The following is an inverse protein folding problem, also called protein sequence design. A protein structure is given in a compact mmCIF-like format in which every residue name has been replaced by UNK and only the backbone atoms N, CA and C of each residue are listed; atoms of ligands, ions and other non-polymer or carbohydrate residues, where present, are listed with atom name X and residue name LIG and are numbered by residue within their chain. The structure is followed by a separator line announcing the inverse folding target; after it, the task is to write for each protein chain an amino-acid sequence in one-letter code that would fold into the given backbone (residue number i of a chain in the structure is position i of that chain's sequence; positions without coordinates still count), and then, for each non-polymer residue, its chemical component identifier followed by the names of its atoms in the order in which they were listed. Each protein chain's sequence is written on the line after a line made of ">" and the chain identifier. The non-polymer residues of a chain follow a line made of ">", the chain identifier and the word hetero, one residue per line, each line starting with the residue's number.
data_IF_530758617677
#
_entry.id   IF_530758617677
#
_cell.length_a   1.000
_cell.length_b   1.000
_cell.length_c   1.000
_cell.angle_alpha   90.00
_cell.angle_beta   90.00
_cell.angle_gamma   90.00
#
_symmetry.space_group_name_H-M   'P 1'
#
loop_
_entity.id
_entity.type
_entity.pdbx_description
1 polymer ?
#
# COMPACT_ATOMS: atom_id res chain seq x y z
N UNK A 1 -13.08 8.04 16.62
CA UNK A 1 -12.18 8.77 17.20
C UNK A 1 -12.13 9.32 15.40
N UNK A 2 -12.49 10.41 14.86
CA UNK A 2 -12.06 11.29 13.84
C UNK A 2 -10.55 10.95 13.52
N UNK A 3 -10.23 10.07 12.32
CA UNK A 3 -9.16 10.14 11.97
C UNK A 3 -8.83 11.48 10.98
N UNK A 4 -7.72 12.09 11.28
CA UNK A 4 -7.49 13.28 9.99
C UNK A 4 -6.80 12.79 9.01
N UNK A 5 -7.19 12.84 7.98
CA UNK A 5 -6.51 12.08 6.75
C UNK A 5 -5.23 12.68 6.51
N UNK A 6 -4.87 13.79 6.99
CA UNK A 6 -3.65 14.72 7.11
C UNK A 6 -2.97 14.35 7.57
N UNK A 7 -1.64 14.40 7.44
CA UNK A 7 -0.52 14.64 8.94
C UNK A 7 -0.71 15.71 9.78
N UNK A 8 0.43 14.99 10.71
CA UNK A 8 0.03 16.04 12.10
C UNK A 8 0.66 17.09 11.98
N UNK A 9 1.82 17.29 11.14
CA UNK A 9 2.77 18.68 10.20
C UNK A 9 2.25 19.13 8.86
N UNK A 10 0.74 19.23 8.54
CA UNK A 10 0.53 19.25 7.28
C UNK A 10 0.69 20.40 6.83
N UNK A 11 1.06 21.41 7.85
CA UNK A 11 0.94 22.99 7.37
C UNK A 11 2.65 22.91 6.32
N UNK A 12 3.38 21.95 7.02
CA UNK A 12 5.03 21.69 6.39
C UNK A 12 5.39 20.94 5.41
N UNK A 13 4.37 19.66 5.48
CA UNK A 13 4.21 18.40 4.45
C UNK A 13 3.51 19.14 3.05
N UNK A 14 4.60 18.59 2.30
CA UNK A 14 4.55 18.50 0.71
C UNK A 14 3.54 17.66 0.14
N UNK A 15 2.08 17.58 -0.17
CA UNK A 15 1.16 16.73 -0.20
C UNK A 15 1.24 16.63 -1.35
N UNK A 16 1.04 15.90 -2.50
CA UNK A 16 0.07 15.25 -3.94
C UNK A 16 -0.52 14.04 -4.28
N UNK A 17 -1.58 14.59 -4.88
CA UNK A 17 -2.59 13.70 -5.06
C UNK A 17 -3.29 13.42 -6.17
N UNK A 18 -4.67 12.87 -6.31
CA UNK A 18 -4.86 13.09 -7.51
C UNK A 18 -6.68 12.84 -7.28
N UNK A 19 -7.42 14.08 -7.86
CA UNK A 19 -8.66 14.65 -7.60
C UNK A 19 -9.65 14.63 -9.34
N UNK A 20 -10.32 13.85 -8.68
CA UNK A 20 -11.74 13.61 -9.89
C UNK A 20 -12.66 15.01 -9.53
N UNK A 21 -12.33 15.82 -10.60
CA UNK A 21 -13.07 16.95 -11.20
C UNK A 21 -14.07 16.56 -12.03
N UNK A 22 -15.53 16.46 -11.74
CA UNK A 22 -16.56 15.80 -12.66
C UNK A 22 -16.40 16.79 -14.17
N UNK A 23 -16.71 16.16 -14.93
CA UNK A 23 -16.72 16.82 -16.34
C UNK A 23 -15.48 16.79 -16.73
N UNK A 24 -14.45 16.81 -16.17
CA UNK A 24 -12.75 17.17 -16.68
C UNK A 24 -11.75 15.85 -16.21
N UNK A 25 -12.62 14.53 -15.53
CA UNK A 25 -11.59 13.55 -14.94
C UNK A 25 -10.38 14.01 -14.24
N UNK A 26 -9.61 13.38 -14.05
CA UNK A 26 -8.36 12.92 -12.98
C UNK A 26 -7.65 14.36 -13.24
N UNK A 27 -7.38 15.01 -12.27
CA UNK A 27 -5.85 15.96 -12.29
C UNK A 27 -4.86 15.79 -11.02
N UNK A 28 -4.02 16.08 -11.30
CA UNK A 28 -2.62 16.13 -10.74
C UNK A 28 -2.36 17.20 -9.54
N UNK A 29 -2.70 17.41 -8.64
CA UNK A 29 -2.96 17.91 -7.22
C UNK A 29 -1.53 18.27 -5.82
N UNK A 30 -1.58 19.55 -5.63
CA UNK A 30 -1.01 19.61 -4.63
C UNK A 30 -2.20 19.71 -3.44
N UNK A 31 -1.99 19.50 -2.08
CA UNK A 31 -3.19 19.40 -1.06
C UNK A 31 -2.68 19.93 0.35
N UNK A 32 -2.33 20.95 1.00
CA UNK A 32 -2.97 21.85 1.61
C UNK A 32 -3.88 21.90 2.92
N UNK A 33 -3.50 21.96 4.22
CA UNK A 33 -4.40 22.40 5.16
C UNK A 33 -6.03 22.34 4.65
N UNK A 34 -6.23 23.49 3.72
CA UNK A 34 -7.71 24.10 3.59
C UNK A 34 -7.69 24.15 1.99
N UNK A 35 -6.62 24.06 1.07
CA UNK A 35 -7.25 23.81 -0.90
C UNK A 35 -6.51 22.49 -1.25
N UNK A 36 -7.20 22.12 -2.45
CA UNK A 36 -6.70 21.14 -3.21
C UNK A 36 -6.11 22.60 -4.60
N UNK A 37 -4.96 22.06 -4.81
CA UNK A 37 -4.08 22.82 -6.11
C UNK A 37 -3.88 22.63 -7.02
N UNK A 38 -4.40 23.06 -8.14
CA UNK A 38 -4.42 22.43 -9.63
C UNK A 38 -2.44 22.54 -9.86
N UNK A 39 -1.78 21.16 -10.19
CA UNK A 39 -0.43 20.93 -10.87
C UNK A 39 -0.64 20.60 -12.26
N UNK A 40 -1.69 20.63 -13.03
CA UNK A 40 -1.44 20.79 -14.21
C UNK A 40 -0.44 21.69 -15.22
N UNK A 41 -0.24 22.54 -14.85
CA UNK A 41 0.81 23.26 -15.38
C UNK A 41 2.36 23.06 -15.11
N UNK A 42 2.48 22.14 -14.24
CA UNK A 42 3.73 21.17 -13.97
C UNK A 42 3.78 19.88 -14.74
N UNK A 43 2.78 19.56 -14.47
CA UNK A 43 2.61 17.68 -15.50
C UNK A 43 1.19 17.85 -15.02
N UNK A 44 0.83 16.69 -16.25
CA UNK A 44 -0.46 16.08 -16.56
C UNK A 44 -0.92 15.12 -15.49
N UNK A 45 0.00 14.05 -15.52
CA UNK A 45 0.04 12.69 -14.15
C UNK A 45 1.06 13.04 -13.52
N UNK A 46 0.04 11.94 -12.04
CA UNK A 46 1.73 12.01 -11.29
C UNK A 46 2.42 11.44 -11.49
N UNK A 47 2.43 10.48 -12.72
CA UNK A 47 3.92 9.50 -13.02
C UNK A 47 4.74 10.45 -13.83
N UNK A 48 4.23 11.86 -14.26
CA UNK A 48 4.91 13.02 -15.23
C UNK A 48 5.49 13.78 -13.99
N UNK A 49 4.66 14.21 -12.89
CA UNK A 49 5.33 15.13 -11.99
C UNK A 49 6.41 14.36 -11.37
N UNK A 50 6.14 12.79 -10.85
CA UNK A 50 7.73 12.43 -10.05
C UNK A 50 8.50 12.54 -10.89
N UNK A 51 9.04 12.35 -12.56
CA UNK A 51 9.62 12.58 -13.35
C UNK A 51 10.38 14.05 -13.18
N UNK A 52 9.62 15.12 -12.88
CA UNK A 52 10.80 16.20 -12.97
C UNK A 52 11.45 15.93 -11.64
N UNK A 53 12.70 16.59 -12.18
CA UNK A 53 13.87 16.95 -11.34
C UNK A 53 13.87 17.97 -10.51
N UNK A 54 14.41 17.58 -9.18
CA UNK A 54 13.89 18.29 -7.56
C UNK A 54 12.27 18.77 -7.76
N UNK A 55 11.58 17.40 -7.86
CA UNK A 55 10.20 17.49 -7.83
C UNK A 55 9.65 18.10 -6.37
N UNK A 56 9.87 18.64 -5.47
CA UNK A 56 9.91 18.85 -4.24
C UNK A 56 9.88 20.52 -4.62
N UNK A 57 10.60 20.96 -5.04
CA UNK A 57 11.32 22.07 -5.13
C UNK A 57 10.66 22.77 -5.58
N UNK A 58 10.37 22.09 -7.36
CA UNK A 58 9.09 22.63 -7.95
C UNK A 58 8.14 22.69 -7.88
N UNK A 59 7.25 22.07 -7.12
CA UNK A 59 6.24 22.04 -6.03
C UNK A 59 5.73 22.76 -5.63
N UNK A 60 7.02 22.95 -4.70
CA UNK A 60 6.65 24.07 -3.59
C UNK A 60 6.58 25.44 -4.65
N UNK A 61 7.49 25.82 -5.47
CA UNK A 61 7.93 26.84 -6.37
C UNK A 61 6.64 27.33 -7.01
N UNK A 62 6.24 26.57 -7.37
CA UNK A 62 4.52 26.60 -8.24
C UNK A 62 3.34 26.92 -7.12
N UNK A 63 3.32 26.86 -5.70
CA UNK A 63 2.21 26.76 -5.16
C UNK A 63 2.88 28.04 -4.40
N UNK A 64 3.78 28.22 -4.84
CA UNK A 64 4.17 29.44 -3.80
C UNK A 64 4.05 30.80 -5.09
N UNK A 65 4.27 30.54 -6.23
CA UNK A 65 3.52 31.77 -6.90
C UNK A 65 2.24 32.05 -6.88
N UNK A 66 1.43 31.61 -6.60
CA UNK A 66 0.33 31.53 -7.02
C UNK A 66 -0.45 30.88 -7.85
N UNK A 67 -0.06 30.65 -8.66
CA UNK A 67 0.04 29.49 -10.26
C UNK A 67 -0.96 28.76 -10.14
N UNK A 68 -0.74 27.93 -8.81
CA UNK A 68 -1.59 26.78 -9.18
C UNK A 68 -2.73 27.27 -8.77
N UNK A 69 -4.00 26.76 -9.79
CA UNK A 69 -5.38 27.28 -9.19
C UNK A 69 -6.27 26.37 -7.80
N UNK A 70 -6.91 27.50 -7.23
CA UNK A 70 -7.72 26.19 -6.48
C UNK A 70 -8.72 26.02 -6.97
N UNK A 71 -9.27 24.34 -6.95
CA UNK A 71 -9.90 23.46 -7.44
C UNK A 71 -10.98 23.35 -6.77
N UNK A 72 -10.51 22.79 -5.16
CA UNK A 72 -11.89 22.57 -4.10
C UNK A 72 -10.85 22.85 -2.76
N UNK A 73 -12.03 22.96 -1.85
CA UNK A 73 -11.88 22.71 -0.36
C UNK A 73 -11.44 21.34 0.25
N UNK A 74 -10.15 21.03 0.61
CA UNK A 74 -9.81 20.15 0.63
C UNK A 74 -10.43 19.32 2.11
N UNK A 75 -11.15 20.05 3.10
CA UNK A 75 -12.13 19.46 3.99
C UNK A 75 -13.46 18.60 3.56
N UNK A 76 -13.78 19.51 2.18
CA UNK A 76 -15.02 19.05 1.60
C UNK A 76 -14.89 17.84 0.57
N UNK A 77 -13.66 17.99 -0.06
CA UNK A 77 -13.07 16.71 -1.01
C UNK A 77 -13.06 15.65 -0.06
N UNK A 78 -12.17 16.06 0.93
CA UNK A 78 -12.02 14.80 2.10
C UNK A 78 -13.23 13.96 2.87
N UNK A 79 -14.46 14.66 2.40
CA UNK A 79 -15.88 14.46 2.97
C UNK A 79 -16.48 13.01 1.87
N UNK A 80 -16.24 14.28 0.94
CA UNK A 80 -16.73 13.39 -0.43
C UNK A 80 -16.05 12.48 -0.90
N UNK A 81 -14.78 12.21 -0.74
CA UNK A 81 -13.98 11.05 -0.83
C UNK A 81 -14.75 9.63 -0.33
N UNK A 82 -15.26 9.70 0.84
CA UNK A 82 -15.87 8.52 1.58
C UNK A 82 -16.65 8.02 0.46
N UNK A 83 -17.15 7.11 0.04
CA UNK A 83 -17.55 6.02 -0.80
C UNK A 83 -19.05 6.19 -0.94
N UNK A 84 -19.78 6.14 0.80
CA UNK A 84 -21.10 6.08 1.37
C UNK A 84 -21.66 7.82 0.97
N UNK A 85 -20.40 8.43 0.43
CA UNK A 85 -21.34 10.30 0.81
C UNK A 85 -20.84 10.88 -0.77
N UNK A 86 -20.36 9.84 -1.31
CA UNK A 86 -19.95 10.30 -2.72
C UNK A 86 -20.52 10.67 -3.93
N UNK A 87 -21.20 12.22 -4.11
CA UNK A 87 -22.25 12.21 -5.41
C UNK A 87 -21.52 12.77 -6.69
N UNK A 88 -21.97 11.93 -7.81
CA UNK A 88 -21.58 12.29 -9.07
C UNK A 88 -20.71 13.78 -9.62
N UNK A 89 -21.65 14.53 -9.22
CA UNK A 89 -21.69 15.72 -9.11
C UNK A 89 -20.59 16.86 -8.30
N UNK A 90 -19.90 15.80 -7.70
CA UNK A 90 -18.79 16.42 -6.76
C UNK A 90 -17.49 15.90 -7.06
N UNK A 91 -16.30 16.95 -6.30
CA UNK A 91 -14.82 16.36 -6.69
C UNK A 91 -14.72 15.56 -5.35
N UNK A 92 -13.80 14.61 -5.57
CA UNK A 92 -13.18 13.46 -4.99
C UNK A 92 -11.78 13.10 -4.61
N UNK A 93 -11.25 12.20 -4.19
CA UNK A 93 -9.23 12.35 -4.10
C UNK A 93 -9.56 10.93 -4.16
N UNK A 94 -9.08 10.96 -5.22
CA UNK A 94 -8.47 9.15 -5.94
C UNK A 94 -7.29 8.58 -5.49
N UNK A 95 -7.08 7.52 -5.84
CA UNK A 95 -5.51 6.88 -5.87
C UNK A 95 -4.31 7.89 -6.32
N UNK A 96 -3.30 8.37 -5.13
CA UNK A 96 -2.35 9.50 -5.69
C UNK A 96 -1.32 8.61 -6.81
N UNK A 97 -1.78 7.91 -7.84
CA UNK A 97 -0.98 7.25 -8.36
C UNK A 97 -2.12 6.60 -9.55
N UNK A 98 -1.35 7.25 -11.07
CA UNK A 98 -1.51 6.73 -12.32
C UNK A 98 -0.60 5.78 -12.70
N UNK A 99 0.10 5.91 -13.88
CA UNK A 99 0.51 5.55 -15.19
C UNK A 99 1.73 4.01 -14.41
N UNK A 100 1.82 4.78 -12.74
CA UNK A 100 3.40 3.65 -12.43
C UNK A 100 2.43 2.32 -12.32
N UNK A 101 4.08 1.58 -12.08
CA UNK A 101 3.63 0.06 -12.04
C UNK A 101 3.59 0.20 -10.57
N UNK A 102 2.56 -0.80 -9.93
CA UNK A 102 2.18 -0.79 -8.82
C UNK A 102 3.08 -2.09 -8.07
N UNK A 103 3.76 -2.39 -7.60
CA UNK A 103 4.76 -3.29 -6.71
C UNK A 103 4.66 -3.54 -5.65
N UNK A 104 4.98 -4.75 -5.34
CA UNK A 104 4.89 -5.28 -3.55
C UNK A 104 6.00 -6.13 -3.24
N UNK A 105 6.51 -5.94 -2.50
CA UNK A 105 7.51 -6.81 -1.80
C UNK A 105 6.67 -7.55 -0.55
N UNK A 106 6.89 -9.18 -0.61
CA UNK A 106 6.23 -9.77 0.38
C UNK A 106 7.50 -10.25 1.53
N UNK A 107 7.13 -10.83 2.41
CA UNK A 107 7.66 -11.70 3.76
C UNK A 107 9.10 -10.63 4.35
N UNK A 108 9.15 -8.98 4.23
CA UNK A 108 10.17 -8.22 5.02
C UNK A 108 10.31 -7.95 6.32
N UNK A 109 9.40 -8.92 6.60
CA UNK A 109 9.74 -8.80 8.13
C UNK A 109 9.49 -10.40 9.08
N UNK A 110 10.48 -10.35 10.03
CA UNK A 110 10.17 -11.92 10.50
C UNK A 110 8.36 -12.27 11.23
N UNK A 111 7.90 -11.45 11.51
CA UNK A 111 6.50 -11.90 11.80
C UNK A 111 5.76 -12.24 10.61
N UNK A 112 5.58 -11.37 9.86
CA UNK A 112 4.98 -11.66 8.20
C UNK A 112 5.64 -13.28 7.96
N UNK A 113 7.04 -12.98 8.18
CA UNK A 113 7.62 -14.11 7.43
C UNK A 113 7.17 -15.92 8.00
N UNK A 114 7.28 -15.29 9.18
CA UNK A 114 6.60 -16.79 9.91
C UNK A 114 5.19 -17.12 9.79
N UNK A 115 4.46 -16.24 9.99
CA UNK A 115 2.62 -16.17 9.33
C UNK A 115 2.68 -16.92 7.66
N UNK A 116 3.42 -16.67 7.14
CA UNK A 116 3.46 -16.91 5.90
C UNK A 116 3.73 -18.84 5.74
N UNK A 117 5.03 -18.83 6.89
CA UNK A 117 4.94 -20.57 6.68
C UNK A 117 4.30 -21.16 7.28
N UNK A 118 3.51 -20.70 8.62
CA UNK A 118 2.54 -20.90 9.11
C UNK A 118 1.06 -21.59 8.05
N UNK A 119 0.91 -20.53 7.40
CA UNK A 119 -0.35 -20.81 6.12
C UNK A 119 0.30 -21.91 5.12
N UNK A 120 1.72 -21.95 4.24
CA UNK A 120 1.82 -23.08 3.77
C UNK A 120 1.93 -24.45 4.32
N UNK A 121 2.43 -24.58 5.60
CA UNK A 121 1.73 -25.38 6.35
C UNK A 121 0.99 -25.97 6.53
N UNK A 122 -0.30 -25.38 6.95
CA UNK A 122 -1.41 -25.41 7.05
C UNK A 122 -2.48 -25.52 5.75
N UNK A 123 -1.73 -25.43 4.85
CA UNK A 123 -2.28 -25.65 3.28
C UNK A 123 -3.52 -24.11 2.81
N UNK A 124 -3.65 -23.36 3.42
CA UNK A 124 -4.46 -22.31 3.76
C UNK A 124 -5.50 -22.32 4.35
N UNK A 125 -5.80 -23.15 5.20
CA UNK A 125 -7.12 -23.91 6.06
C UNK A 125 -6.76 -23.54 7.71
N UNK A 126 -7.48 -21.84 7.79
CA UNK A 126 -7.30 -22.13 8.99
C UNK A 126 -7.54 -22.24 10.26
N UNK A 127 -8.09 -23.54 10.67
CA UNK A 127 -8.52 -24.28 11.27
C UNK A 127 -7.41 -24.85 12.02
N UNK A 128 -6.57 -24.83 11.02
CA UNK A 128 -4.96 -26.07 11.13
C UNK A 128 -4.10 -24.43 11.49
N UNK A 129 -4.11 -23.31 11.77
CA UNK A 129 -3.24 -22.84 11.92
C UNK A 129 -2.63 -22.20 13.00
N UNK A 130 -3.05 -22.84 14.30
CA UNK A 130 -2.74 -22.43 15.59
C UNK A 130 -1.96 -23.72 15.71
N UNK A 131 -1.92 -24.81 15.58
CA UNK A 131 -1.23 -26.17 15.75
C UNK A 131 -0.03 -26.08 14.82
N UNK A 132 -0.05 -25.25 14.15
CA UNK A 132 1.04 -24.95 13.00
C UNK A 132 2.28 -24.11 13.68
N UNK A 133 1.24 -23.14 13.95
CA UNK A 133 2.01 -22.11 14.74
C UNK A 133 2.71 -21.97 15.65
N UNK A 134 2.30 -23.67 16.63
CA UNK A 134 3.23 -23.65 18.15
C UNK A 134 3.97 -24.25 17.32
N UNK A 135 4.04 -25.46 16.62
CA UNK A 135 5.09 -26.03 15.88
C UNK A 135 6.12 -25.74 15.42
N UNK A 136 6.11 -24.32 14.44
CA UNK A 136 6.92 -23.60 13.51
C UNK A 136 7.64 -22.67 14.65
N UNK A 137 6.80 -22.03 15.35
CA UNK A 137 7.49 -20.76 16.71
C UNK A 137 8.90 -21.42 17.32
N UNK A 138 8.13 -22.48 17.85
CA UNK A 138 8.98 -23.76 18.54
C UNK A 138 10.78 -24.11 17.96
N UNK A 139 10.03 -23.51 16.53
CA UNK A 139 11.92 -24.43 16.01
C UNK A 139 12.18 -23.31 15.24
N UNK A 140 11.90 -22.24 14.71
CA UNK A 140 12.68 -21.37 13.87
C UNK A 140 12.48 -19.81 14.43
N UNK A 141 11.70 -19.43 15.34
CA UNK A 141 10.93 -18.43 15.82
C UNK A 141 12.10 -17.44 15.95
N UNK A 142 12.95 -18.05 17.07
CA UNK A 142 14.14 -17.16 17.60
C UNK A 142 15.25 -16.90 16.98
N UNK A 143 15.92 -17.76 15.80
CA UNK A 143 16.66 -17.67 15.09
C UNK A 143 16.71 -16.74 13.87
N UNK A 144 15.79 -16.04 13.55
CA UNK A 144 15.46 -15.32 12.17
C UNK A 144 15.76 -14.08 12.48
N UNK A 145 15.38 -13.57 14.05
CA UNK A 145 15.50 -12.01 14.51
C UNK A 145 16.75 -11.30 14.04
N UNK A 146 18.29 -11.61 13.85
CA UNK A 146 19.03 -11.17 13.67
C UNK A 146 19.71 -11.35 12.29
N UNK A 147 18.94 -12.59 11.37
CA UNK A 147 19.52 -12.80 10.35
C UNK A 147 19.68 -11.88 9.14
N UNK A 148 20.45 -11.34 8.89
CA UNK A 148 20.77 -10.50 7.35
C UNK A 148 20.82 -11.09 6.06
N UNK A 149 19.38 -10.81 5.57
CA UNK A 149 18.81 -11.77 4.05
C UNK A 149 20.27 -11.50 3.50
N UNK A 150 20.85 -12.90 3.01
CA UNK A 150 21.76 -13.24 1.82
C UNK A 150 22.84 -13.32 2.30
N UNK A 151 23.09 -12.98 3.73
CA UNK A 151 24.24 -13.36 4.57
C UNK A 151 24.98 -14.72 4.49
N UNK A 152 26.11 -14.73 4.72
CA UNK A 152 26.72 -15.88 5.15
C UNK A 152 26.17 -16.99 6.10
N UNK A 153 25.26 -16.07 7.10
CA UNK A 153 24.93 -16.32 8.32
C UNK A 153 23.55 -16.79 7.41
N UNK A 154 22.84 -16.21 7.04
CA UNK A 154 21.34 -16.67 6.51
C UNK A 154 21.22 -18.04 5.61
N UNK A 155 22.45 -18.03 4.82
CA UNK A 155 23.17 -19.49 3.99
C UNK A 155 23.40 -20.94 5.03
N UNK A 156 23.74 -20.75 6.04
CA UNK A 156 23.84 -21.43 6.72
C UNK A 156 22.65 -21.69 7.95
N UNK A 157 22.21 -20.91 8.04
CA UNK A 157 20.28 -21.38 8.50
C UNK A 157 19.81 -21.90 7.64
N UNK A 158 19.62 -21.64 6.75
CA UNK A 158 19.17 -22.49 5.18
C UNK A 158 19.74 -23.72 5.06
N UNK A 159 21.15 -23.91 5.70
CA UNK A 159 21.37 -25.69 5.59
C UNK A 159 20.92 -26.44 6.76
N UNK A 160 20.97 -25.44 7.76
CA UNK A 160 20.37 -26.72 9.04
C UNK A 160 18.79 -26.75 8.76
N UNK A 161 18.20 -26.05 7.98
CA UNK A 161 16.57 -25.91 8.08
C UNK A 161 16.33 -26.86 7.04
N UNK A 162 17.29 -27.10 6.10
CA UNK A 162 16.84 -28.04 4.84
C UNK A 162 17.52 -29.44 5.29
N UNK A 163 17.98 -29.59 6.05
CA UNK A 163 18.56 -30.86 6.96
C UNK A 163 17.74 -31.34 7.76
N UNK A 164 16.79 -30.24 8.53
CA UNK A 164 15.66 -30.52 9.17
C UNK A 164 14.55 -30.97 8.41
N UNK A 165 14.32 -30.63 7.17
CA UNK A 165 12.78 -30.22 6.47
C UNK A 165 12.08 -29.32 6.83
N UNK A 166 12.57 -28.32 7.36
CA UNK A 166 11.86 -26.93 7.79
C UNK A 166 11.80 -26.02 6.93
N UNK A 167 12.79 -26.19 5.64
CA UNK A 167 12.58 -25.02 4.75
C UNK A 167 11.46 -24.70 3.80
N UNK A 168 11.01 -23.44 3.71
CA UNK A 168 10.36 -23.27 3.07
C UNK A 168 10.43 -22.03 1.98
N UNK A 169 8.91 -22.37 1.00
CA UNK A 169 9.39 -20.96 -0.05
C UNK A 169 9.71 -19.51 0.26
N UNK A 170 9.04 -19.40 1.87
CA UNK A 170 8.35 -17.69 2.07
C UNK A 170 10.17 -17.46 2.63
N UNK A 171 11.02 -18.90 3.17
CA UNK A 171 11.85 -18.31 4.40
C UNK A 171 13.13 -18.03 2.82
N UNK A 172 13.05 -18.63 1.65
CA UNK A 172 13.81 -18.51 0.79
C UNK A 172 13.91 -17.14 0.08
N UNK A 173 12.90 -16.34 -0.17
CA UNK A 173 12.66 -14.83 0.12
C UNK A 173 12.75 -14.06 0.79
N UNK A 174 12.21 -14.43 2.31
CA UNK A 174 12.27 -13.90 3.62
C UNK A 174 14.02 -13.61 3.74
N UNK A 175 15.31 -14.44 3.95
CA UNK A 175 16.56 -14.48 4.19
C UNK A 175 17.17 -14.83 3.21
N UNK A 176 16.76 -15.12 2.02
CA UNK A 176 17.86 -15.56 0.82
C UNK A 176 18.15 -14.18 0.56
N UNK A 177 19.23 -14.51 -0.83
CA UNK A 177 19.57 -13.18 -1.63
C UNK A 177 18.52 -12.10 -2.55
N UNK A 178 17.36 -12.96 -2.28
CA UNK A 178 16.85 -11.90 -3.35
C UNK A 178 15.26 -12.02 -2.77
N UNK A 179 14.33 -11.00 -2.99
CA UNK A 179 13.55 -10.60 -2.29
C UNK A 179 12.48 -10.90 -3.34
N UNK A 180 11.36 -11.12 -2.20
CA UNK A 180 9.71 -11.43 -3.04
C UNK A 180 9.30 -9.96 -3.67
N UNK A 181 8.98 -10.20 -4.90
CA UNK A 181 8.61 -8.55 -5.64
C UNK A 181 7.76 -8.85 -6.76
N UNK A 182 6.48 -8.96 -6.21
CA UNK A 182 5.31 -9.01 -7.41
C UNK A 182 4.47 -8.01 -8.17
N UNK A 183 3.84 -7.79 -8.70
CA UNK A 183 3.03 -7.38 -9.18
C UNK A 183 2.01 -7.36 -8.34
N UNK A 184 1.77 -6.14 -7.49
CA UNK A 184 -0.14 -6.01 -6.89
C UNK A 184 -1.25 -5.72 -7.08
N UNK A 185 -0.93 -4.84 -8.35
CA UNK A 185 -2.14 -4.38 -9.00
C UNK A 185 -1.94 -3.68 -10.33
N UNK A 186 -2.27 -3.54 -11.66
CA UNK A 186 -2.53 -2.56 -12.38
C UNK A 186 -2.35 -1.26 -12.42
N UNK A 187 -1.35 -0.56 -12.88
CA UNK A 187 -1.70 0.87 -13.09
C UNK A 187 -3.33 1.39 -13.50
N UNK A 188 -3.21 2.46 -12.78
CA UNK A 188 -4.76 3.01 -12.37
C UNK A 188 -5.80 2.28 -11.76
N UNK A 189 -5.53 0.79 -11.26
CA UNK A 189 -6.76 0.07 -10.64
C UNK A 189 -6.45 0.54 -8.89
N UNK A 190 -5.82 0.40 -9.06
CA UNK A 190 -5.96 1.26 -7.61
C UNK A 190 -6.76 2.01 -6.89
N UNK A 191 -7.52 2.24 -5.58
CA UNK A 191 -8.41 2.84 -5.00
C UNK A 191 -7.71 4.18 -4.03
N UNK A 192 -8.29 4.82 -3.73
CA UNK A 192 -8.23 6.32 -2.86
C UNK A 192 -8.50 5.46 -1.60
N UNK A 193 -8.63 6.70 -0.46
CA UNK A 193 -8.90 6.83 1.08
C UNK A 193 -10.78 7.12 0.52
N UNK A 194 -10.81 6.48 1.75
CA UNK A 194 -12.83 6.73 1.53
C UNK A 194 -13.54 5.42 0.25
N UNK A 195 -12.98 4.97 -0.42
CA UNK A 195 -13.02 4.32 -1.42
C UNK A 195 -13.26 2.84 -0.42
N UNK A 196 -13.87 2.17 -1.55
CA UNK A 196 -14.17 0.43 -0.71
C UNK A 196 -13.12 -0.23 -1.12
N UNK A 197 -13.09 -1.62 -0.33
CA UNK A 197 -11.90 -2.11 -0.53
C UNK A 197 -12.41 -3.73 -1.26
N UNK A 198 -12.03 -4.45 -1.93
CA UNK A 198 -12.60 -5.62 -2.24
C UNK A 198 -11.68 -7.08 -2.00
N UNK A 199 -12.58 -7.68 -1.23
CA UNK A 199 -12.10 -9.16 -1.08
C UNK A 199 -12.68 -10.20 -1.79
N UNK A 200 -11.91 -11.20 -2.36
CA UNK A 200 -12.14 -12.03 -3.25
C UNK A 200 -13.27 -13.03 -2.84
N UNK A 201 -14.58 -12.89 -3.57
CA UNK A 201 -16.19 -13.36 -2.68
C UNK A 201 -16.15 -15.11 -2.26
N UNK A 202 -14.67 -15.21 -2.86
CA UNK A 202 -14.82 -16.84 -2.55
C UNK A 202 -13.67 -17.42 -1.61
N UNK A 203 -13.20 -16.23 -1.02
CA UNK A 203 -11.97 -16.49 0.17
C UNK A 203 -12.45 -16.24 1.30
N UNK A 204 -12.31 -17.52 2.60
CA UNK A 204 -13.33 -17.72 3.72
C UNK A 204 -11.72 -16.87 4.96
N UNK A 205 -10.67 -16.55 4.45
CA UNK A 205 -9.47 -16.56 5.18
C UNK A 205 -8.61 -15.08 4.27
N UNK A 206 -9.13 -14.00 4.99
CA UNK A 206 -8.23 -12.83 4.29
C UNK A 206 -8.27 -11.57 5.58
N UNK A 207 -7.49 -11.33 4.77
CA UNK A 207 -6.93 -9.72 5.98
C UNK A 207 -6.35 -8.23 5.17
N UNK A 208 -6.23 -7.05 6.58
CA UNK A 208 -5.55 -6.35 6.02
C UNK A 208 -4.20 -6.21 6.18
N UNK A 209 -3.44 -5.73 4.96
CA UNK A 209 -2.10 -5.28 4.90
C UNK A 209 -1.49 -3.90 5.19
N UNK A 210 -1.68 -3.91 6.42
CA UNK A 210 -1.13 -2.17 6.44
C UNK A 210 0.63 -2.15 5.81
N UNK A 211 0.87 -1.24 5.31
CA UNK A 211 2.20 -1.01 5.09
C UNK A 211 2.28 0.48 4.42
N UNK A 212 3.33 0.74 4.32
CA UNK A 212 4.47 1.80 3.60
C UNK A 212 4.68 1.59 2.13
N UNK A 213 4.37 2.97 1.47
CA UNK A 213 4.26 2.42 -0.25
C UNK A 213 5.28 3.77 -0.25
N UNK A 214 6.77 3.27 -1.26
CA UNK A 214 7.56 4.10 -1.73
C UNK A 214 6.91 4.69 -3.00
N UNK A 215 6.77 5.95 -3.26
CA UNK A 215 6.74 6.54 -4.85
C UNK A 215 8.27 6.24 -5.22
N UNK A 216 8.71 5.85 -6.61
CA UNK A 216 9.97 6.04 -7.27
C UNK A 216 9.67 6.45 -8.57
N UNK A 217 10.51 6.88 -9.45
CA UNK A 217 10.71 7.56 -10.67
C UNK A 217 11.12 6.23 -11.41
N UNK A 218 11.36 6.81 -12.97
CA UNK A 218 12.10 5.96 -13.55
C UNK A 218 13.23 5.43 -13.63
N UNK A 219 14.02 6.39 -12.93
CA UNK A 219 15.25 6.32 -13.15
C UNK A 219 15.40 5.80 -11.71
N UNK A 220 14.98 5.37 -10.76
CA UNK A 220 14.90 4.35 -9.69
C UNK A 220 14.89 5.38 -8.20
N UNK A 221 14.87 6.53 -8.57
CA UNK A 221 14.75 7.23 -7.10
C UNK A 221 13.61 7.61 -6.41
N UNK A 222 13.73 7.58 -5.20
CA UNK A 222 12.84 7.50 -4.26
C UNK A 222 12.63 8.96 -4.25
N UNK A 223 11.07 9.27 -4.37
CA UNK A 223 10.98 10.79 -4.43
C UNK A 223 9.87 11.06 -3.07
N UNK A 224 9.07 10.33 -3.29
CA UNK A 224 8.14 10.27 -1.27
C UNK A 224 7.72 8.30 -1.04
N UNK A 225 6.61 8.75 -0.08
CA UNK A 225 6.10 7.48 0.23
C UNK A 225 4.46 8.03 0.46
N UNK A 226 4.11 6.96 0.50
CA UNK A 226 1.98 6.75 1.21
C UNK A 226 1.81 5.80 1.91
N UNK A 227 0.74 5.87 2.33
CA UNK A 227 0.22 4.62 2.70
C UNK A 227 -0.62 3.69 1.90
N UNK A 228 -0.63 1.99 2.44
CA UNK A 228 -1.00 0.97 1.00
C UNK A 228 -2.12 -0.12 2.52
N UNK A 229 -2.93 -0.56 1.82
CA UNK A 229 -3.22 -1.57 2.15
C UNK A 229 -3.38 -2.59 1.39
N UNK A 230 -2.53 -3.61 1.29
CA UNK A 230 -2.65 -5.01 0.62
C UNK A 230 -3.22 -5.94 0.85
N UNK A 231 -4.62 -5.83 0.28
CA UNK A 231 -5.73 -6.97 0.69
C UNK A 231 -5.18 -7.92 0.63
N UNK A 232 -4.89 -9.03 1.28
CA UNK A 232 -4.63 -10.74 1.23
C UNK A 232 -5.41 -11.92 1.41
N UNK A 233 -5.25 -12.77 0.88
CA UNK A 233 -6.03 -13.50 0.84
C UNK A 233 -5.31 -14.79 0.75
N UNK A 234 -5.58 -15.35 2.58
CA UNK A 234 -4.24 -16.13 3.28
C UNK A 234 -4.58 -17.24 2.62
N UNK A 235 -5.85 -17.77 2.61
CA UNK A 235 -6.56 -18.76 2.02
C UNK A 235 -6.14 -19.30 0.38
N UNK A 236 -6.20 -18.26 -0.05
CA UNK A 236 -5.59 -18.50 -1.69
C UNK A 236 -4.15 -18.76 -1.73
N UNK A 237 -3.46 -17.98 -1.12
CA UNK A 237 -1.49 -17.74 -0.59
C UNK A 237 -1.37 -18.49 -0.12
N UNK A 238 -1.66 -19.37 1.01
CA UNK A 238 -1.40 -20.66 1.53
C UNK A 238 -1.81 -21.72 1.22
N UNK A 239 -2.51 -22.01 -0.47
CA UNK A 239 -2.89 -23.42 -1.05
C UNK A 239 -1.74 -23.46 -2.07
N UNK A 240 -1.58 -22.51 -2.69
CA UNK A 240 0.37 -22.42 -3.66
C UNK A 240 0.63 -20.84 -4.10
N UNK A 241 1.86 -20.50 -3.99
CA UNK A 241 2.45 -19.43 -4.30
C UNK A 241 2.12 -19.23 -6.11
N UNK A 242 1.46 -20.10 -6.69
CA UNK A 242 1.44 -20.04 -8.27
C UNK A 242 -0.24 -19.35 -8.05
N UNK A 243 -1.13 -19.08 -7.00
CA UNK A 243 -2.61 -18.63 -7.09
C UNK A 243 -1.84 -17.14 -6.37
N UNK A 244 -0.28 -16.86 -6.25
CA UNK A 244 -0.27 -15.34 -6.27
C UNK A 244 -1.17 -13.75 -6.96
N UNK A 245 -1.02 -14.37 -8.03
CA UNK A 245 -2.00 -13.41 -8.87
C UNK A 245 -3.65 -13.06 -8.88
N UNK A 246 -4.27 -14.29 -8.45
CA UNK A 246 -5.35 -14.49 -7.60
C UNK A 246 -5.50 -14.21 -6.69
N UNK A 247 -4.49 -14.05 -5.78
CA UNK A 247 -4.74 -13.62 -4.35
C UNK A 247 -4.82 -12.39 -4.50
N UNK A 248 -4.09 -11.22 -5.45
CA UNK A 248 -3.59 -9.80 -4.95
C UNK A 248 -4.52 -8.85 -6.12
N UNK A 249 -4.40 -9.72 -7.63
CA UNK A 249 -4.99 -8.52 -8.42
C UNK A 249 -6.63 -8.70 -8.90
N UNK A 250 -6.90 -8.59 -7.17
CA UNK A 250 -8.66 -8.41 -7.94
C UNK A 250 -9.29 -6.93 -7.73
N UNK A 251 -10.70 -6.60 -8.20
CA UNK A 251 -10.83 -5.45 -8.20
C UNK A 251 -11.05 -4.99 -6.85
N UNK A 252 -10.72 -3.61 -6.77
CA UNK A 252 -10.20 -3.10 -5.68
C UNK A 252 -9.59 -3.59 -4.46
N UNK A 253 -8.35 -4.59 -4.62
CA UNK A 253 -7.81 -5.17 -3.95
C UNK A 253 -6.52 -4.80 -3.27
N UNK A 254 -6.46 -3.19 -3.79
CA UNK A 254 -5.25 -2.57 -3.67
C UNK A 254 -5.72 -0.69 -3.49
N UNK A 255 -5.63 -0.72 -1.75
CA UNK A 255 -5.82 1.16 -1.46
C UNK A 255 -4.44 1.85 -1.51
N UNK A 256 -4.30 2.49 -1.78
CA UNK A 256 -2.91 4.08 -1.88
C UNK A 256 -3.20 4.86 -1.60
N UNK A 257 -3.11 5.87 -0.40
CA UNK A 257 -3.37 6.82 -0.10
C UNK A 257 -2.92 7.47 1.43
N UNK A 258 -3.54 8.59 2.08
CA UNK A 258 -4.27 9.16 0.98
C UNK A 258 -3.82 10.47 0.25
N UNK A 259 -2.39 10.44 -0.04
CA UNK A 259 -1.64 11.15 -0.70
C UNK A 259 0.24 10.72 -0.46
N UNK A 260 0.55 10.69 -1.75
CA UNK A 260 2.03 11.10 -1.47
C UNK A 260 2.65 12.35 -0.78
N UNK A 261 3.81 11.90 0.47
CA UNK A 261 4.30 13.07 0.70
C UNK A 261 5.50 12.94 -0.09
N UNK A 262 5.93 14.07 -0.24
CA UNK A 262 6.90 14.30 -1.43
C UNK A 262 8.41 14.50 -0.38
N UNK A 263 9.77 13.81 -0.75
CA UNK A 263 10.63 14.15 0.29
C UNK A 263 11.55 15.38 -0.23
N UNK A 264 11.58 16.37 1.23
CA UNK A 264 12.34 17.63 0.95
C UNK A 264 12.85 17.64 2.28
N UNK A 265 13.21 19.05 2.90
CA UNK A 265 14.37 19.39 4.09
C UNK A 265 13.23 18.64 5.54
N UNK A 266 12.03 18.20 5.14
CA UNK A 266 10.92 18.09 6.63
C UNK A 266 10.47 16.72 6.35
N UNK A 267 10.91 16.11 5.28
CA UNK A 267 10.65 14.13 5.20
C UNK A 267 11.46 14.11 4.31
N UNK A 268 12.39 12.78 4.28
CA UNK A 268 13.12 12.05 4.23
C UNK A 268 13.19 10.67 3.84
N UNK A 269 13.91 9.72 3.19
CA UNK A 269 13.66 8.19 3.91
C UNK A 269 14.06 7.94 4.71
N UNK A 270 14.67 8.44 5.91
CA UNK A 270 15.48 7.86 7.36
C UNK A 270 14.06 8.58 7.76
N UNK A 271 13.35 9.49 7.69
CA UNK A 271 11.99 9.07 8.43
C UNK A 271 11.13 7.84 8.15
N UNK A 272 11.27 8.02 6.88
CA UNK A 272 10.35 6.82 6.47
C UNK A 272 11.24 5.18 7.36
N UNK A 273 12.21 5.33 7.40
CA UNK A 273 13.03 3.71 8.14
C UNK A 273 12.35 3.66 9.42
N UNK A 274 11.63 5.09 10.51
CA UNK A 274 11.59 5.32 11.59
C UNK A 274 9.93 5.60 12.11
N UNK A 275 9.14 4.90 10.20
CA UNK A 275 7.74 5.40 10.65
C UNK A 275 6.99 4.07 11.79
N UNK A 276 6.38 4.66 12.28
CA UNK A 276 4.87 3.50 13.04
C UNK A 276 3.90 3.63 12.21
N UNK A 277 3.90 2.15 12.04
CA UNK A 277 2.17 2.39 11.63
C UNK A 277 0.90 1.97 12.39
N UNK A 278 0.01 2.06 12.71
CA UNK A 278 -1.33 1.39 13.26
C UNK A 278 -2.39 1.26 12.35
N UNK A 279 -3.05 0.17 12.64
CA UNK A 279 -3.90 -0.70 12.22
C UNK A 279 -5.18 -0.49 13.22
N UNK A 280 -6.57 -0.31 12.67
CA UNK A 280 -7.83 -0.23 13.32
C UNK A 280 -8.88 -0.70 12.23
N UNK A 281 -9.06 -1.78 12.73
CA UNK A 281 -10.50 -2.14 12.17
C UNK A 281 -11.32 -2.57 13.05
N UNK A 282 -12.95 -1.64 12.33
CA UNK A 282 -14.06 -1.72 13.05
C UNK A 282 -15.09 -2.08 11.92
N UNK A 283 -15.57 -3.48 13.40
CA UNK A 283 -17.00 -4.26 12.31
C UNK A 283 -18.08 -3.93 12.55
N UNK A 284 -18.73 -3.38 11.32
CA UNK A 284 -20.67 -3.83 11.62
C UNK A 284 -20.80 -4.26 12.69
N UNK A 285 -21.01 -5.15 13.51
CA UNK A 285 -21.18 -6.37 14.67
C UNK A 285 -20.29 -5.48 15.96
N UNK A 286 -19.73 -4.49 15.84
CA UNK A 286 -18.74 -3.75 17.54
C UNK A 286 -17.45 -4.84 17.40
N UNK A 287 -17.21 -5.68 16.18
CA UNK A 287 -15.77 -5.76 16.35
C UNK A 287 -14.65 -4.95 16.33
N UNK A 288 -13.44 -4.99 17.25
CA UNK A 288 -12.46 -3.66 16.99
C UNK A 288 -11.26 -4.72 17.29
N UNK A 289 -10.26 -4.10 16.47
CA UNK A 289 -9.08 -4.90 16.24
C UNK A 289 -8.16 -3.74 16.14
N UNK A 290 -6.99 -4.00 16.93
CA UNK A 290 -5.77 -2.86 16.42
C UNK A 290 -4.60 -3.16 16.86
N UNK A 291 -3.59 -2.74 15.61
CA UNK A 291 -2.33 -3.16 15.54
C UNK A 291 -1.29 -2.02 15.06
N UNK A 292 -0.07 -2.56 15.10
CA UNK A 292 0.80 -1.63 15.35
C UNK A 292 2.15 -2.09 14.14
N UNK A 293 2.50 -1.94 13.36
CA UNK A 293 3.95 -2.56 12.45
C UNK A 293 4.95 -1.31 12.53
N UNK A 294 6.24 -1.17 13.54
CA UNK A 294 7.33 -0.57 13.07
C UNK A 294 8.44 -0.64 12.15
N UNK A 295 8.73 0.15 11.13
CA UNK A 295 9.01 0.16 9.98
C UNK A 295 10.83 -0.23 9.91
N UNK A 296 11.16 0.67 11.01
CA UNK A 296 12.39 0.00 12.15
C UNK A 296 12.67 -1.14 12.05
N UNK A 297 11.90 -2.51 12.13
CA UNK A 297 11.68 -3.78 12.03
C UNK A 297 12.12 -4.46 11.30
N UNK A 298 12.08 -3.90 9.58
CA UNK A 298 12.09 -4.60 8.34
C UNK A 298 13.38 -5.14 7.96
N UNK A 299 13.55 -6.10 7.49
CA UNK A 299 14.79 -7.34 7.51
C UNK A 299 15.87 -6.76 5.81
N UNK A 300 14.88 -5.86 5.56
CA UNK A 300 15.67 -5.64 4.25
C UNK A 300 15.17 -4.05 3.93
N UNK A 301 16.55 -3.02 4.47
CA UNK A 301 16.53 -1.62 3.52
C UNK A 301 14.91 -1.28 2.90
N UNK A 302 14.44 -0.46 2.79
CA UNK A 302 13.67 0.25 1.56
C UNK A 302 14.23 0.63 0.72
N UNK A 303 15.27 1.16 0.59
CA UNK A 303 16.36 1.40 -0.51
C UNK A 303 16.92 -0.17 -1.22
N UNK A 304 17.16 -1.24 -0.51
CA UNK A 304 17.69 -2.62 -1.27
C UNK A 304 16.36 -2.84 -2.05
N UNK A 305 15.18 -3.05 -1.52
CA UNK A 305 14.01 -3.48 -1.63
C UNK A 305 13.83 -3.05 -3.35
N UNK A 306 13.84 -1.20 -3.64
CA UNK A 306 13.81 -0.65 -4.72
C UNK A 306 14.66 -1.57 -5.68
N UNK A 307 15.86 -1.16 -5.22
CA UNK A 307 17.05 -1.77 -6.18
C UNK A 307 16.88 -3.24 -6.60
N UNK A 308 16.37 -3.98 -6.14
CA UNK A 308 15.61 -5.50 -6.49
C UNK A 308 14.49 -5.13 -7.53
N UNK A 309 13.58 -4.24 -6.86
CA UNK A 309 12.06 -3.94 -7.82
C UNK A 309 12.67 -3.57 -9.13
N UNK A 310 13.76 -2.46 -9.26
CA UNK A 310 13.94 -1.50 -10.39
C UNK A 310 15.66 -1.87 -10.62
N UNK A 311 15.71 -1.92 -11.81
CA UNK A 311 17.37 -1.55 -11.99
C UNK A 311 17.33 -1.96 -13.63
N UNK A 312 18.59 -2.41 -14.11
CA UNK A 312 19.23 -2.95 -15.65
C UNK A 312 18.22 -3.74 -16.53
N UNK A 313 17.46 -4.65 -14.97
CA UNK A 313 17.12 -6.04 -15.92
C UNK A 313 15.52 -6.08 -15.59
N UNK A 314 14.74 -4.72 -14.47
CA UNK A 314 13.74 -4.37 -14.24
C UNK A 314 13.04 -3.07 -14.59
N UNK A 315 12.17 -2.77 -15.30
CA UNK A 315 12.62 -1.32 -15.87
C UNK A 315 10.85 -0.70 -15.81
N UNK A 316 10.75 0.38 -15.20
CA UNK A 316 9.34 1.28 -15.28
C UNK A 316 9.49 2.25 -15.47
N UNK A 317 9.24 2.80 -16.77
CA UNK A 317 9.72 4.27 -17.40
C UNK A 317 8.46 4.85 -17.53
N UNK A 318 7.24 4.62 -16.76
CA UNK A 318 5.95 5.29 -15.93
C UNK A 318 6.39 5.72 -14.34
N UNK A 319 7.54 4.71 -13.45
CA UNK A 319 8.10 5.13 -11.98
C UNK A 319 7.06 3.74 -11.99
N UNK A 320 7.10 3.47 -10.29
CA UNK A 320 7.09 2.50 -9.51
C UNK A 320 6.23 2.95 -8.21
N UNK A 321 5.17 2.33 -7.68
CA UNK A 321 4.78 2.60 -6.14
C UNK A 321 5.53 1.01 -5.82
N UNK A 322 6.23 1.40 -4.88
CA UNK A 322 6.57 0.00 -4.42
C UNK A 322 6.03 -0.36 -2.18
N UNK A 323 4.83 -1.31 -2.64
CA UNK A 323 4.83 -2.22 -1.04
C UNK A 323 6.17 -2.31 -0.63
N UNK A 324 6.47 -2.22 0.63
CA UNK A 324 7.47 -2.62 1.55
C UNK A 324 7.42 -3.77 2.07
N UNK A 325 6.36 -4.32 2.30
CA UNK A 325 5.75 -5.35 3.02
C UNK A 325 5.03 -5.23 4.45
N UNK A 326 4.11 -5.76 5.12
CA UNK A 326 3.62 -5.70 6.32
C UNK A 326 4.14 -6.65 7.19
N UNK A 327 4.16 -6.05 8.22
CA UNK A 327 4.73 -6.49 9.93
C UNK A 327 3.84 -7.09 10.30
N UNK A 328 2.40 -6.32 10.39
CA UNK A 328 1.29 -6.78 11.25
C UNK A 328 0.52 -7.91 10.18
N UNK A 329 0.26 -9.31 10.87
CA UNK A 329 -0.28 -10.65 10.58
C UNK A 329 -1.69 -10.18 11.19
N UNK A 330 -3.21 -9.78 11.19
CA UNK A 330 -4.14 -10.04 12.25
C UNK A 330 -4.44 -12.07 12.56
N UNK A 331 -4.20 -11.67 14.72
CA UNK A 331 -3.95 -12.99 14.93
C UNK A 331 -5.39 -13.77 15.71
N UNK A 332 -5.92 -12.29 16.24
CA UNK A 332 -7.10 -11.78 16.90
C UNK A 332 -8.64 -12.49 16.47
N UNK A 333 -9.23 -13.63 17.24
CA UNK A 333 -10.31 -14.45 17.07
C UNK A 333 -11.29 -12.86 16.77
N UNK A 334 -11.84 -13.67 15.61
CA UNK A 334 -13.10 -12.54 15.51
C UNK A 334 -14.53 -13.55 15.60
N UNK A 335 -14.72 -14.99 15.39
CA UNK A 335 -15.83 -15.63 15.44
C UNK A 335 -15.94 -16.62 16.73
N UNK A 336 -15.20 -16.86 16.92
CA UNK A 336 -14.64 -18.13 18.30
C UNK A 336 -13.29 -18.20 18.14
N UNK A 337 -13.12 -18.91 19.57
CA UNK A 337 -11.93 -19.07 20.11
C UNK A 337 -10.90 -19.81 18.76
N UNK A 338 -9.79 -19.66 18.60
CA UNK A 338 -8.84 -20.04 17.93
C UNK A 338 -9.13 -20.24 16.18
N UNK A 339 -10.20 -18.94 16.04
CA UNK A 339 -10.42 -18.98 14.49
C UNK A 339 -9.76 -18.02 13.82
N UNK A 340 -8.98 -16.64 14.58
CA UNK A 340 -8.47 -16.19 13.92
C UNK A 340 -9.39 -15.19 13.58
N UNK A 341 -8.33 -14.11 12.79
CA UNK A 341 -9.14 -12.92 11.73
C UNK A 341 -9.46 -13.15 10.43
N UNK A 342 -10.85 -12.88 9.78
CA UNK A 342 -11.09 -12.49 8.74
C UNK A 342 -12.50 -11.83 8.39
N UNK A 343 -12.04 -10.75 7.80
CA UNK A 343 -12.61 -9.18 7.30
C UNK A 343 -14.39 -9.97 7.37
N UNK A 344 -14.95 -9.39 7.70
CA UNK A 344 -16.38 -9.29 6.95
C UNK A 344 -16.93 -7.98 6.61
N UNK A 345 -18.04 -8.24 5.73
CA UNK A 345 -18.55 -6.79 5.01
C UNK A 345 -18.88 -6.08 5.67
N UNK A 346 -18.15 -4.65 5.19
CA UNK A 346 -18.70 -3.42 6.13
C UNK A 346 -17.71 -3.09 7.06
N UNK A 347 -16.73 -3.92 7.33
CA UNK A 347 -15.17 -3.31 7.94
C UNK A 347 -14.85 -2.09 7.85
N UNK A 348 -14.54 -1.03 8.66
CA UNK A 348 -13.68 -0.52 7.80
C UNK A 348 -11.93 -0.22 8.32
N UNK A 349 -11.28 -0.24 7.48
CA UNK A 349 -10.34 -0.39 7.67
C UNK A 349 -9.19 1.24 7.87
N UNK A 350 -8.46 1.13 8.69
CA UNK A 350 -7.85 2.83 8.85
C UNK A 350 -6.42 2.20 9.07
N UNK A 351 -5.58 2.80 8.10
CA UNK A 351 -3.79 2.76 8.50
C UNK A 351 -3.43 3.95 8.86
N UNK A 352 -2.28 4.02 9.49
CA UNK A 352 -2.21 5.73 9.80
C UNK A 352 -0.81 5.56 10.33
N UNK A 353 0.07 6.90 9.85
CA UNK A 353 0.89 7.36 10.59
C UNK A 353 1.29 8.77 10.85
N UNK A 354 1.54 9.36 12.01
CA UNK A 354 1.91 10.62 12.16
C UNK A 354 2.13 11.20 10.80
N UNK A 355 3.15 11.23 10.09
CA UNK A 355 3.91 11.55 8.82
C UNK A 355 3.46 11.59 7.66
N UNK A 356 2.17 10.63 7.68
CA UNK A 356 1.77 10.45 5.93
C UNK A 356 0.02 10.27 6.62
N UNK A 357 -0.61 10.73 7.62
CA UNK A 357 -1.94 10.52 7.98
C UNK A 357 -3.13 9.61 7.52
N UNK A 358 -4.13 9.51 7.21
CA UNK A 358 -4.70 8.32 7.62
C UNK A 358 -5.03 7.70 6.06
N UNK A 359 -5.00 6.73 5.89
CA UNK A 359 -5.59 5.77 4.71
C UNK A 359 -6.96 5.57 5.33
N UNK A 360 -8.32 5.41 4.72
CA UNK A 360 -9.48 4.75 5.52
C UNK A 360 -10.21 4.12 3.99
N UNK A 361 -10.29 2.88 4.76
CA UNK A 361 -11.27 1.95 3.17
C UNK A 361 -12.51 1.07 4.18
N UNK A 362 -13.56 0.98 3.32
CA UNK A 362 -14.67 0.09 3.82
C UNK A 362 -14.11 -1.38 2.97
N UNK A 363 -14.96 -2.19 4.05
CA UNK A 363 -14.62 -3.49 2.90
C UNK A 363 -15.82 -3.78 2.43
N UNK A 364 -15.76 -4.33 1.02
CA UNK A 364 -16.67 -4.89 0.01
C UNK A 364 -16.24 -6.27 -0.53
N UNK A 365 -16.76 -6.99 -1.44
CA UNK A 365 -16.35 -7.92 -2.14
C UNK A 365 -16.41 -7.67 -3.58
N UNK A 366 -14.79 -7.91 -4.13
CA UNK A 366 -14.16 -7.44 -5.32
C UNK A 366 -15.52 -7.46 -6.30
N UNK A 367 -16.66 -8.41 -6.41
CA UNK A 367 -17.49 -8.19 -7.52
C UNK A 367 -18.35 -7.29 -6.90
N UNK A 368 -18.52 -6.88 -6.03
CA UNK A 368 -19.75 -5.66 -5.25
C UNK A 368 -19.18 -4.31 -5.63
N UNK A 369 -17.76 -4.39 -5.45
CA UNK A 369 -16.88 -3.20 -5.31
C UNK A 369 -17.29 -2.78 -6.95
N UNK A 370 -17.28 -0.70 -6.98
CA UNK A 370 -17.65 0.22 -8.18
C UNK A 370 -16.65 -1.01 -8.99
N UNK A 371 -17.00 -1.21 -9.97
CA UNK A 371 -16.43 -1.66 -11.49
C UNK A 371 -15.19 -0.97 -11.32
N UNK A 372 -14.03 -1.11 -11.80
CA UNK A 372 -12.54 -0.29 -12.44
C UNK A 372 -13.21 0.19 -13.95
N UNK A 373 -13.32 1.14 -14.08
CA UNK A 373 -13.81 1.54 -15.58
C UNK A 373 -12.40 3.02 -15.95
N UNK A 374 -11.91 3.45 -15.15
CA UNK A 374 -11.06 4.50 -15.33
C UNK A 374 -9.74 4.40 -15.60
N UNK A 375 -9.14 3.28 -16.86
CA UNK A 375 -7.69 3.16 -17.20
C UNK A 375 -7.42 4.20 -17.95
N UNK A 376 -6.07 3.35 -18.27
CA UNK A 376 -5.10 4.17 -19.32
C UNK A 376 -5.98 4.89 -20.44
N UNK A 377 -6.89 4.59 -21.51
CA UNK A 377 -7.49 4.49 -22.53
C UNK A 377 -8.67 5.77 -21.85
N UNK A 378 -9.25 6.04 -20.78
CA UNK A 378 -9.78 6.91 -20.38
C UNK A 378 -8.95 8.23 -20.06
N UNK A 379 -8.25 8.18 -19.39
CA UNK A 379 -7.04 9.01 -18.89
C UNK A 379 -6.35 9.86 -20.14
N UNK A 380 -5.99 8.96 -21.25
CA UNK A 380 -5.49 9.57 -22.58
C UNK A 380 -6.51 10.32 -23.11
N UNK A 381 -8.17 10.51 -22.91
CA UNK A 381 -8.78 10.32 -23.34
C UNK A 381 -9.16 11.94 -23.03
N UNK A 382 -9.08 11.96 -21.54
CA UNK A 382 -9.52 13.44 -20.88
C UNK A 382 -8.15 14.12 -20.37
N UNK A 383 -6.80 13.68 -21.00
CA UNK A 383 -5.98 14.57 -21.30
C UNK A 383 -5.78 15.59 -22.61
N UNK A 384 -6.54 14.92 -23.56
CA UNK A 384 -7.04 15.44 -25.25
C UNK A 384 -7.90 16.27 -25.18
N UNK A 385 -8.79 15.67 -24.49
CA UNK A 385 -9.56 17.27 -24.44
C UNK A 385 -9.43 18.40 -23.89
N UNK A 386 -8.55 18.17 -22.61
CA UNK A 386 -7.67 19.13 -21.83
C UNK A 386 -7.00 20.17 -22.64
N UNK A 387 -6.15 19.32 -23.56
CA UNK A 387 -5.79 20.22 -24.60
C UNK A 387 -6.31 20.77 -25.53
N UNK A 388 -7.40 20.41 -26.21
CA UNK A 388 -8.37 21.13 -27.33
C UNK A 388 -9.16 22.18 -26.83
N UNK A 389 -9.14 22.56 -25.44
CA UNK A 389 -9.65 23.60 -24.87
C UNK A 389 -9.03 24.41 -24.22
N UNK A 390 -7.57 24.84 -24.04
CA UNK A 390 -6.75 25.46 -23.96
C UNK A 390 -6.09 26.01 -24.83
#
# INVERSE_FOLDING_TARGET
>A
MSHTSLPVDAHQALLIGRLWVPGQGAHVVAVTPLEVLDLSGLASTCSALLELPNVATRVRAHVASGQAKTLASTAETLAHSDAAQRAEAQAWFMAPCDLQAIKAAGVTFVASMLERVIEEQARGDASRAEAVRQAVVAVIGDNLRNVVPGSAESARLKEVLLAQGMWSQYLEVGIGPDAEIFTKAQPMSAVGSGAMVGIHPGSQWNNPEPEIVLAANSRGEVVGASLGNDVNLRDFEGRSALLLGKAKDNNASCAIGPFIRLFDDHFSIDDVRQCDLSLHVQGPEGFVMQGSSALSQISRDPLDLVSQAMGKYHQYPDGMLLFLGTMFAPTQDRHGPGQGFTHVVGDEVSISTPQLGTLVNRVTTSDLAPPWTYGIRALMNDLAKRHSQS
#
